data_IF_305734879521
#
_entry.id   IF_305734879521
#
_cell.length_a   1.000
_cell.length_b   1.000
_cell.length_c   1.000
_cell.angle_alpha   90.00
_cell.angle_beta   90.00
_cell.angle_gamma   90.00
#
_symmetry.space_group_name_H-M   'P 1'
#
loop_
_entity.id
_entity.type
_entity.pdbx_description
1 polymer ?
#
# COMPACT_ATOMS: atom_id res chain seq x y z
N UNK A 1 -17.98 11.78 -5.53
CA UNK A 1 -18.33 12.83 -4.93
C UNK A 1 -19.04 13.83 -5.97
N UNK A 2 -18.64 14.03 -7.13
CA UNK A 2 -19.13 14.31 -8.25
C UNK A 2 -20.58 14.06 -8.51
N UNK A 3 -20.97 12.85 -8.56
CA UNK A 3 -22.16 12.04 -8.81
C UNK A 3 -23.44 12.49 -7.46
N UNK A 4 -22.34 12.79 -6.35
CA UNK A 4 -23.92 13.39 -5.23
C UNK A 4 -24.03 14.61 -5.29
N UNK A 5 -22.84 15.57 -5.36
CA UNK A 5 -22.65 17.13 -4.57
C UNK A 5 -22.54 18.32 -6.15
N UNK A 6 -22.43 16.96 -7.56
CA UNK A 6 -22.36 17.78 -8.67
C UNK A 6 -21.79 19.04 -9.20
N UNK A 7 -21.81 20.03 -8.94
CA UNK A 7 -21.18 21.43 -9.33
C UNK A 7 -20.53 22.21 -8.15
N UNK A 8 -21.60 21.72 -6.68
CA UNK A 8 -20.90 22.29 -5.39
C UNK A 8 -19.85 21.86 -5.02
N UNK A 9 -19.14 20.74 -5.63
CA UNK A 9 -17.80 20.54 -4.94
C UNK A 9 -16.49 20.45 -5.84
N UNK A 10 -15.52 21.31 -5.26
CA UNK A 10 -14.61 21.78 -6.62
C UNK A 10 -12.83 21.12 -5.76
N UNK A 11 -12.04 20.70 -6.80
CA UNK A 11 -11.05 19.64 -5.87
C UNK A 11 -9.95 20.91 -6.26
N UNK A 12 -8.95 20.69 -4.82
CA UNK A 12 -7.16 21.34 -5.38
C UNK A 12 -6.60 20.04 -5.34
N UNK A 13 -6.08 19.22 -6.40
CA UNK A 13 -5.26 18.46 -6.96
C UNK A 13 -3.98 18.69 -6.50
N UNK A 14 -2.96 17.92 -5.71
CA UNK A 14 -1.82 18.56 -5.57
C UNK A 14 -0.92 17.15 -5.37
N UNK A 15 -0.16 16.96 -5.59
CA UNK A 15 0.85 15.88 -5.42
C UNK A 15 2.24 16.49 -4.96
N UNK A 16 2.90 15.62 -3.84
CA UNK A 16 4.16 15.91 -2.93
C UNK A 16 5.43 15.18 -3.64
N UNK A 17 4.93 14.08 -4.61
CA UNK A 17 6.04 12.91 -5.27
C UNK A 17 6.73 12.30 -4.62
N UNK A 18 6.24 11.93 -3.25
CA UNK A 18 7.30 10.95 -1.98
C UNK A 18 7.96 12.23 -1.77
N UNK A 19 7.66 13.28 -1.81
CA UNK A 19 8.41 14.25 -0.93
C UNK A 19 7.64 15.01 0.35
N UNK A 20 8.34 14.18 1.83
CA UNK A 20 7.75 15.01 2.89
C UNK A 20 8.02 16.53 3.17
N UNK A 21 8.40 17.05 2.86
CA UNK A 21 8.69 18.46 3.13
C UNK A 21 7.76 19.62 2.34
N UNK A 22 7.58 18.47 0.80
CA UNK A 22 6.41 18.78 -0.37
C UNK A 22 5.06 18.92 0.25
N UNK A 23 4.87 17.60 0.64
CA UNK A 23 3.76 17.24 1.66
C UNK A 23 3.19 18.21 2.65
N UNK A 24 3.95 18.15 3.19
CA UNK A 24 3.96 19.60 4.56
C UNK A 24 3.54 20.67 3.83
N UNK A 25 4.17 21.46 3.09
CA UNK A 25 3.73 22.64 2.58
C UNK A 25 2.13 22.59 1.74
N UNK A 26 1.94 21.18 0.91
CA UNK A 26 0.52 21.06 0.52
C UNK A 26 -0.52 21.41 1.88
N UNK A 27 -0.11 20.22 2.55
CA UNK A 27 -1.22 20.28 3.70
C UNK A 27 -1.99 21.53 4.56
N UNK A 28 -0.57 22.30 4.52
CA UNK A 28 -0.22 23.44 5.63
C UNK A 28 -0.97 24.43 4.54
N UNK A 29 -0.82 24.79 3.32
CA UNK A 29 -1.46 25.62 2.27
C UNK A 29 -3.09 24.84 2.48
N UNK A 30 -3.32 24.13 2.14
CA UNK A 30 -4.83 23.60 2.48
C UNK A 30 -5.75 24.10 3.27
N UNK A 31 -4.71 23.94 5.10
CA UNK A 31 -5.00 24.52 6.14
C UNK A 31 -5.56 25.75 5.89
N UNK A 32 -4.47 26.68 4.94
CA UNK A 32 -4.12 28.12 5.21
C UNK A 32 -5.60 28.21 3.91
N UNK A 33 -6.33 27.79 3.09
CA UNK A 33 -7.05 28.10 2.11
C UNK A 33 -8.36 27.84 3.19
N UNK A 34 -8.35 27.03 4.27
CA UNK A 34 -9.74 26.67 4.69
C UNK A 34 -10.97 25.80 4.28
N UNK A 35 -10.01 24.67 3.38
CA UNK A 35 -10.81 23.72 2.68
C UNK A 35 -11.65 22.92 3.52
N UNK A 36 -12.93 22.55 3.14
CA UNK A 36 -14.17 22.11 3.72
C UNK A 36 -13.63 20.54 3.94
N UNK A 37 -12.38 19.99 3.23
CA UNK A 37 -12.15 18.48 3.85
C UNK A 37 -10.86 18.17 2.90
N UNK A 38 -9.61 17.84 3.49
CA UNK A 38 -8.53 16.97 2.87
C UNK A 38 -8.62 15.85 2.90
N UNK A 39 -8.47 15.43 1.41
CA UNK A 39 -8.42 13.37 0.90
C UNK A 39 -6.74 13.32 0.77
N UNK A 40 -6.50 12.72 1.81
CA UNK A 40 -5.15 11.97 2.46
C UNK A 40 -4.58 10.88 1.15
N UNK A 41 -3.84 10.68 0.59
CA UNK A 41 -3.72 9.56 -0.23
C UNK A 41 -2.14 8.85 0.35
N UNK A 42 -2.08 7.93 0.51
CA UNK A 42 -1.22 7.35 0.95
C UNK A 42 -0.59 7.46 2.69
N UNK A 43 0.05 6.96 3.35
CA UNK A 43 -0.31 6.90 5.19
C UNK A 43 1.32 8.19 5.06
N UNK A 44 2.04 8.63 4.12
CA UNK A 44 2.90 9.70 4.58
C UNK A 44 2.05 11.45 4.58
N UNK A 45 1.14 11.17 3.61
CA UNK A 45 -0.03 11.95 3.11
C UNK A 45 -1.45 12.02 4.75
N UNK A 46 -1.46 11.13 5.04
CA UNK A 46 -2.57 11.13 6.65
C UNK A 46 -1.73 11.79 7.17
N UNK A 47 -0.42 11.12 7.48
CA UNK A 47 0.39 11.69 8.71
C UNK A 47 0.79 13.19 9.04
N UNK A 48 0.93 13.39 7.53
CA UNK A 48 1.13 14.91 7.54
C UNK A 48 -0.21 15.82 7.71
N UNK A 49 -1.45 15.11 6.92
CA UNK A 49 -2.69 16.26 7.48
C UNK A 49 -3.19 15.69 8.56
N UNK A 50 -3.13 14.98 9.25
CA UNK A 50 -3.09 14.53 10.91
C UNK A 50 -1.98 15.51 12.17
N UNK A 51 -0.96 15.96 11.03
CA UNK A 51 -0.59 16.98 11.88
C UNK A 51 -0.38 18.62 11.73
N UNK A 52 -1.03 18.61 10.39
CA UNK A 52 -1.70 19.97 9.75
C UNK A 52 -2.76 20.24 10.71
N UNK A 53 -3.83 19.56 11.06
CA UNK A 53 -4.88 19.84 11.31
C UNK A 53 -5.66 19.06 12.48
N UNK A 54 -6.24 19.95 13.06
CA UNK A 54 -7.02 18.85 14.25
C UNK A 54 -8.79 19.17 13.79
N UNK A 55 -8.89 20.04 13.12
CA UNK A 55 -10.12 20.69 12.91
C UNK A 55 -10.84 19.98 11.47
N UNK A 56 -9.77 20.61 10.38
CA UNK A 56 -10.90 20.08 8.89
C UNK A 56 -10.66 19.05 9.24
N UNK A 57 -12.07 18.09 8.38
CA UNK A 57 -12.01 16.07 8.41
C UNK A 57 -10.75 15.72 7.46
N UNK A 58 -10.55 15.16 7.49
CA UNK A 58 -9.32 14.24 7.27
C UNK A 58 -9.99 12.93 6.29
N UNK A 59 -9.99 12.60 5.45
CA UNK A 59 -10.03 11.02 4.99
C UNK A 59 -8.82 10.85 4.55
N UNK A 60 -8.65 9.72 4.97
CA UNK A 60 -7.27 8.74 4.38
C UNK A 60 -7.76 7.85 3.26
N UNK A 61 -7.18 7.69 2.03
CA UNK A 61 -7.69 6.44 1.29
C UNK A 61 -6.28 5.80 1.00
N UNK A 62 -6.00 4.84 0.69
CA UNK A 62 -4.83 3.98 0.14
C UNK A 62 -3.91 4.27 1.26
N UNK A 63 -5.04 3.63 2.76
CA UNK A 63 -4.12 3.86 4.08
C UNK A 63 -4.13 2.27 4.69
N UNK A 64 -2.59 1.82 4.49
CA UNK A 64 -2.71 0.27 5.17
C UNK A 64 -3.30 -0.15 6.77
N UNK A 65 -2.42 0.46 7.66
CA UNK A 65 -3.06 0.52 9.10
C UNK A 65 -3.07 1.69 9.60
N UNK A 66 -4.41 2.19 10.17
CA UNK A 66 -4.29 3.58 10.65
C UNK A 66 -3.57 3.47 11.92
N UNK A 67 -4.08 2.60 12.82
CA UNK A 67 -3.41 2.03 14.16
C UNK A 67 -1.48 2.44 14.06
N UNK A 68 -1.21 1.76 13.26
CA UNK A 68 0.45 2.05 12.79
C UNK A 68 0.83 3.46 12.45
N UNK A 69 0.02 4.15 11.48
CA UNK A 69 -0.15 5.37 10.82
C UNK A 69 0.02 6.46 11.39
N UNK A 70 -0.95 6.34 12.93
CA UNK A 70 -1.44 7.58 13.46
C UNK A 70 -0.83 7.50 14.60
N UNK A 71 -0.29 6.10 14.96
CA UNK A 71 0.46 5.95 16.67
C UNK A 71 -0.36 6.02 17.42
N UNK A 72 -1.38 4.71 17.39
CA UNK A 72 -3.31 4.76 17.77
C UNK A 72 -2.91 3.72 18.93
N UNK A 73 -2.54 3.27 20.41
CA UNK A 73 -3.14 2.31 21.09
C UNK A 73 -4.17 1.70 21.11
N UNK A 74 -4.28 0.63 20.54
CA UNK A 74 -5.85 -0.12 21.09
C UNK A 74 -6.91 0.48 19.44
N UNK A 75 -6.31 0.64 19.23
CA UNK A 75 -6.95 0.71 17.56
C UNK A 75 -8.09 -0.30 17.07
N UNK A 76 -9.27 0.25 17.43
CA UNK A 76 -10.57 -1.24 17.04
C UNK A 76 -11.13 -0.47 15.89
N UNK A 77 -11.17 -0.12 14.94
CA UNK A 77 -11.70 0.34 13.84
C UNK A 77 -12.48 1.41 13.46
N UNK A 78 -11.91 2.71 14.63
CA UNK A 78 -12.62 3.93 14.79
C UNK A 78 -11.27 4.88 14.92
N UNK A 79 -10.70 5.88 14.08
CA UNK A 79 -9.74 6.73 14.59
C UNK A 79 -10.41 7.64 15.14
N UNK A 80 -11.37 8.33 14.93
CA UNK A 80 -12.10 9.26 16.23
C UNK A 80 -11.46 11.07 15.85
N UNK A 81 -11.53 11.57 16.42
CA UNK A 81 -11.20 13.12 16.10
C UNK A 81 -12.00 13.89 14.56
N UNK A 82 -11.04 14.20 14.05
CA UNK A 82 -11.36 14.63 12.80
C UNK A 82 -10.66 13.47 11.42
N UNK A 83 -10.69 12.83 12.10
CA UNK A 83 -10.12 11.60 10.99
C UNK A 83 -10.85 10.30 10.69
N UNK A 84 -11.05 9.68 9.17
CA UNK A 84 -11.35 8.25 8.95
C UNK A 84 -10.71 8.11 7.66
N UNK A 85 -11.62 6.89 7.16
CA UNK A 85 -11.41 6.84 5.64
C UNK A 85 -11.08 5.31 5.25
N UNK A 86 -10.50 4.95 4.48
CA UNK A 86 -10.37 3.35 4.14
C UNK A 86 -9.14 2.80 3.92
N UNK A 87 -9.05 1.60 3.99
CA UNK A 87 -7.66 0.85 3.94
C UNK A 87 -7.85 -0.20 2.79
N UNK A 88 -6.55 0.12 2.60
CA UNK A 88 -6.12 -0.78 1.61
C UNK A 88 -5.50 -2.12 2.14
N UNK A 89 -5.31 -2.55 3.13
CA UNK A 89 -4.73 -3.93 3.46
C UNK A 89 -5.18 -5.34 2.89
N UNK A 90 -4.90 -5.76 2.44
CA UNK A 90 -4.51 -7.06 1.90
C UNK A 90 -4.63 -7.86 3.03
N UNK A 91 -5.77 -9.30 2.78
CA UNK A 91 -4.83 -10.46 4.38
C UNK A 91 -2.87 -10.22 4.16
N UNK A 92 -2.47 -10.16 4.57
CA UNK A 92 -1.32 -10.46 4.96
C UNK A 92 -0.60 -11.86 5.29
N UNK A 93 -1.30 -12.44 5.89
CA UNK A 93 -1.50 -14.27 5.94
C UNK A 93 -1.35 -14.49 4.37
N UNK A 94 -2.42 -14.57 4.19
CA UNK A 94 -3.08 -14.97 2.63
C UNK A 94 -1.83 -14.49 1.50
N UNK A 95 -1.29 -13.43 1.63
CA UNK A 95 -0.14 -12.94 0.73
C UNK A 95 0.67 -14.01 0.96
N UNK A 96 1.09 -14.59 2.48
CA UNK A 96 1.81 -15.42 2.64
C UNK A 96 1.93 -16.32 2.27
N UNK A 97 0.73 -17.29 2.32
CA UNK A 97 0.25 -18.39 1.35
C UNK A 97 0.21 -18.62 0.17
N UNK A 98 0.55 -16.75 -0.36
CA UNK A 98 0.63 -17.27 -2.08
C UNK A 98 2.03 -17.43 -2.87
N UNK A 99 2.94 -17.32 -1.67
CA UNK A 99 4.29 -17.95 -1.90
C UNK A 99 4.47 -19.18 -1.47
N UNK A 100 3.72 -19.98 -0.88
CA UNK A 100 3.74 -21.75 -0.54
C UNK A 100 3.00 -22.02 -2.30
N UNK A 101 1.86 -21.38 -2.73
CA UNK A 101 1.46 -21.51 -3.76
C UNK A 101 2.49 -21.30 -4.81
N UNK A 102 2.79 -20.58 -5.28
CA UNK A 102 3.83 -20.42 -6.23
C UNK A 102 5.34 -20.90 -6.37
N UNK A 103 5.48 -20.73 -5.28
CA UNK A 103 7.38 -21.34 -4.64
C UNK A 103 7.32 -22.89 -3.87
N UNK A 104 6.75 -23.94 -3.51
CA UNK A 104 6.66 -24.22 -3.07
C UNK A 104 8.01 -25.32 -2.30
N UNK A 105 9.16 -24.83 -3.40
CA UNK A 105 10.31 -25.40 -3.03
C UNK A 105 11.37 -24.65 -2.60
N UNK A 106 10.83 -22.74 -2.33
CA UNK A 106 11.61 -22.16 -1.69
C UNK A 106 11.86 -22.50 -0.34
N UNK A 107 13.03 -22.04 0.11
CA UNK A 107 13.51 -22.20 1.02
C UNK A 107 13.27 -20.67 1.97
N UNK A 108 14.01 -19.75 1.26
CA UNK A 108 14.72 -18.31 1.95
C UNK A 108 13.57 -17.06 1.01
N UNK A 109 12.73 -16.99 1.93
CA UNK A 109 12.24 -15.29 1.25
C UNK A 109 12.49 -14.45 2.03
N UNK A 110 13.17 -13.21 1.14
CA UNK A 110 13.79 -11.42 1.28
C UNK A 110 12.68 -10.93 0.96
N UNK A 111 12.27 -10.19 1.84
CA UNK A 111 11.74 -9.20 2.40
C UNK A 111 12.34 -7.39 2.07
N UNK A 112 12.00 -7.58 1.26
CA UNK A 112 12.43 -5.81 0.71
C UNK A 112 11.62 -4.32 1.01
N UNK A 113 11.83 -4.07 1.90
CA UNK A 113 10.90 -2.29 2.40
C UNK A 113 11.34 -1.31 2.42
N UNK A 114 10.90 -0.51 2.47
CA UNK A 114 11.17 1.17 2.99
C UNK A 114 11.03 1.34 4.68
N UNK A 115 11.93 1.49 5.52
CA UNK A 115 11.93 1.79 6.89
C UNK A 115 11.57 2.50 7.77
N UNK A 116 11.33 3.65 6.36
CA UNK A 116 10.97 5.03 6.81
C UNK A 116 9.49 5.55 6.29
N UNK A 117 8.81 4.30 5.97
CA UNK A 117 7.41 3.77 6.06
C UNK A 117 6.87 2.48 7.11
N UNK A 118 5.87 3.64 7.89
CA UNK A 118 5.15 2.59 9.06
C UNK A 118 4.43 1.11 8.68
N UNK A 119 3.73 2.05 7.04
CA UNK A 119 2.86 1.01 6.93
C UNK A 119 3.59 -0.56 6.20
N UNK A 120 5.12 -0.37 5.42
CA UNK A 120 5.84 -1.14 5.01
C UNK A 120 6.41 -2.03 5.98
N UNK A 121 6.87 -1.22 7.68
CA UNK A 121 7.54 -1.93 8.53
C UNK A 121 6.72 -2.66 9.19
N UNK A 122 4.86 -2.51 9.27
CA UNK A 122 4.13 -3.44 9.54
C UNK A 122 3.69 -4.46 9.00
N UNK A 123 3.74 -4.42 7.42
CA UNK A 123 3.23 -5.26 6.41
C UNK A 123 4.20 -6.61 6.54
N UNK A 124 5.42 -5.86 6.78
CA UNK A 124 6.57 -6.97 6.36
C UNK A 124 7.27 -8.25 7.72
N UNK A 125 7.13 -7.63 9.16
CA UNK A 125 6.96 -7.91 10.41
C UNK A 125 5.87 -9.04 10.41
N UNK A 126 4.44 -8.69 9.68
CA UNK A 126 3.45 -9.52 10.01
C UNK A 126 3.56 -11.07 8.91
N UNK A 127 3.74 -10.41 7.40
CA UNK A 127 4.19 -11.40 6.32
C UNK A 127 5.37 -12.05 7.17
N UNK A 128 6.64 -12.28 7.46
CA UNK A 128 7.43 -12.96 8.36
C UNK A 128 6.93 -13.66 9.05
N UNK A 129 6.13 -13.50 10.25
CA UNK A 129 5.86 -14.51 11.16
C UNK A 129 4.94 -15.20 10.53
N UNK A 130 4.20 -15.13 9.34
CA UNK A 130 3.20 -15.78 8.74
C UNK A 130 4.42 -17.00 7.95
N UNK A 131 4.74 -16.15 6.96
CA UNK A 131 6.58 -17.12 6.33
C UNK A 131 6.75 -17.87 7.40
N UNK A 132 7.55 -17.81 8.80
CA UNK A 132 8.29 -18.50 9.40
C UNK A 132 7.44 -19.55 9.97
N UNK A 133 5.84 -19.60 10.14
CA UNK A 133 5.17 -20.56 10.45
C UNK A 133 4.65 -21.50 9.68
N UNK A 134 4.98 -21.15 7.90
CA UNK A 134 4.87 -22.31 6.69
C UNK A 134 6.17 -23.00 6.54
N UNK A 135 7.09 -22.41 7.64
CA UNK A 135 8.33 -22.88 7.31
C UNK A 135 9.49 -22.70 6.57
N UNK A 136 9.48 -21.25 6.38
CA UNK A 136 10.01 -20.72 5.31
C UNK A 136 10.90 -19.71 6.23
N UNK A 137 12.42 -19.61 5.83
CA UNK A 137 13.33 -19.01 6.22
C UNK A 137 13.29 -17.19 5.70
N UNK A 138 12.67 -16.28 6.28
CA UNK A 138 12.19 -15.22 6.08
C UNK A 138 13.28 -13.98 6.65
N UNK A 139 14.16 -13.24 5.63
CA UNK A 139 14.79 -12.67 5.79
C UNK A 139 14.73 -11.02 5.44
N UNK A 140 14.60 -9.74 6.53
CA UNK A 140 14.14 -8.33 6.50
C UNK A 140 15.66 -8.13 5.58
N UNK A 141 15.24 -7.07 4.46
CA UNK A 141 16.09 -6.26 3.47
C UNK A 141 15.55 -4.52 3.71
N UNK A 142 15.86 -3.77 5.30
CA UNK A 142 15.14 -2.80 4.81
C UNK A 142 16.30 -1.90 4.51
N UNK A 143 15.65 -0.45 3.40
CA UNK A 143 16.66 0.49 3.22
C UNK A 143 15.76 1.60 3.56
N UNK A 144 16.21 3.02 3.86
CA UNK A 144 15.80 4.22 4.43
C UNK A 144 15.54 5.04 3.00
N UNK A 145 15.71 4.83 1.75
CA UNK A 145 15.28 5.93 0.24
C UNK A 145 15.86 5.39 -0.93
N UNK A 146 15.40 5.45 -1.52
CA UNK A 146 15.40 5.24 -3.02
C UNK A 146 17.12 4.49 -3.27
N UNK A 147 17.68 5.70 -2.78
CA UNK A 147 19.00 5.54 -3.44
C UNK A 147 19.98 3.97 -2.95
N UNK A 148 19.58 3.66 -1.65
CA UNK A 148 19.56 2.24 -1.35
C UNK A 148 19.50 0.84 -1.88
N UNK A 149 18.16 1.55 -2.30
CA UNK A 149 17.37 0.49 -2.74
C UNK A 149 18.43 -0.94 -3.42
N UNK A 150 19.02 -0.14 -4.89
CA UNK A 150 19.88 -1.23 -5.69
C UNK A 150 20.99 -1.89 -5.05
N UNK A 151 21.23 -1.41 -3.79
CA UNK A 151 22.32 -2.22 -3.01
C UNK A 151 21.36 -3.19 -2.42
N UNK A 152 20.63 -2.82 -1.22
CA UNK A 152 20.03 -3.84 -0.48
C UNK A 152 19.27 -4.51 -1.21
N UNK A 153 18.60 -4.57 -2.62
CA UNK A 153 17.90 -5.57 -3.35
C UNK A 153 19.23 -6.39 -4.23
N UNK A 154 20.22 -6.23 -4.56
CA UNK A 154 21.74 -7.10 -5.01
C UNK A 154 21.70 -8.16 -3.51
N UNK A 155 22.09 -7.56 -2.19
CA UNK A 155 22.47 -8.33 -1.28
C UNK A 155 21.06 -9.38 -0.77
N UNK A 156 20.28 -9.08 -0.78
CA UNK A 156 18.70 -9.98 -0.84
C UNK A 156 18.29 -11.08 -2.01
N UNK A 157 19.36 -10.70 -3.55
CA UNK A 157 19.18 -11.63 -4.50
C UNK A 157 20.46 -12.91 -4.13
N UNK A 158 21.28 -12.50 -3.30
CA UNK A 158 22.44 -13.77 -2.92
C UNK A 158 21.87 -14.52 -2.08
N UNK A 159 20.76 -14.78 -1.36
CA UNK A 159 20.50 -15.83 -0.21
C UNK A 159 19.22 -15.71 -0.11
N UNK A 160 18.55 -15.19 -1.46
CA UNK A 160 17.07 -15.54 -1.35
C UNK A 160 16.79 -16.33 -2.59
N UNK A 161 15.57 -17.27 -2.12
CA UNK A 161 14.78 -18.32 -3.52
C UNK A 161 13.69 -17.28 -4.43
N UNK A 162 13.05 -15.89 -3.51
CA UNK A 162 12.08 -15.61 -3.98
C UNK A 162 12.37 -14.08 -3.14
N UNK A 163 11.34 -13.21 -3.88
CA UNK A 163 11.27 -11.67 -2.80
C UNK A 163 9.89 -11.53 -2.36
N UNK A 164 9.94 -11.04 -1.41
CA UNK A 164 8.31 -10.29 -1.07
C UNK A 164 8.34 -8.89 -0.65
N UNK A 165 7.56 -7.86 -1.64
CA UNK A 165 7.78 -6.43 -1.32
C UNK A 165 5.81 -5.90 -1.07
N UNK A 166 6.22 -5.60 0.26
CA UNK A 166 4.88 -5.49 0.64
C UNK A 166 4.11 -4.11 0.10
N UNK A 167 2.87 -3.50 0.38
CA UNK A 167 2.30 -2.29 -0.12
C UNK A 167 3.23 -0.72 0.33
N UNK A 168 4.30 -0.68 -0.66
CA UNK A 168 5.52 -0.06 -0.47
C UNK A 168 5.60 1.63 -1.04
N UNK A 169 5.52 2.65 -1.08
CA UNK A 169 5.62 3.75 -1.93
C UNK A 169 6.93 3.98 -2.67
N UNK A 170 7.68 3.73 -1.89
CA UNK A 170 9.14 3.86 -2.64
C UNK A 170 9.24 3.31 -3.29
N UNK A 171 9.16 1.52 -3.27
CA UNK A 171 9.39 0.92 -4.06
C UNK A 171 8.70 0.46 -5.43
N UNK A 172 6.92 0.86 -4.98
CA UNK A 172 6.42 1.47 -6.20
C UNK A 172 6.62 2.40 -7.12
N UNK A 173 7.27 3.78 -6.49
CA UNK A 173 7.79 4.31 -6.96
C UNK A 173 9.19 4.36 -8.08
N UNK A 174 9.88 2.89 -7.87
CA UNK A 174 11.40 2.48 -8.11
C UNK A 174 11.24 1.31 -8.57
N UNK A 175 10.11 0.62 -8.89
CA UNK A 175 10.16 -0.88 -9.51
C UNK A 175 11.36 -1.03 -10.23
N UNK A 176 11.40 -0.42 -10.93
CA UNK A 176 12.43 -0.32 -12.27
C UNK A 176 13.66 -0.93 -11.85
N UNK A 177 13.79 -0.77 -10.53
CA UNK A 177 15.10 -0.86 -10.46
C UNK A 177 15.34 -2.41 -9.63
N UNK A 178 14.37 -2.78 -8.81
CA UNK A 178 14.08 -4.40 -8.55
C UNK A 178 13.83 -5.00 -9.70
N UNK A 179 13.39 -4.77 -11.23
CA UNK A 179 12.97 -5.68 -12.17
C UNK A 179 13.97 -5.91 -12.76
N UNK A 180 14.69 -5.05 -12.70
CA UNK A 180 16.48 -4.78 -13.94
C UNK A 180 17.33 -5.97 -12.78
N UNK A 181 16.61 -6.01 -12.27
CA UNK A 181 18.18 -6.47 -10.74
C UNK A 181 17.70 -8.12 -10.53
N UNK A 182 16.07 -8.29 -10.66
CA UNK A 182 15.53 -9.82 -10.01
C UNK A 182 15.40 -10.29 -11.18
N UNK A 183 15.05 -9.99 -12.51
CA UNK A 183 14.84 -10.24 -13.54
C UNK A 183 15.82 -11.18 -13.96
N UNK A 184 17.35 -10.49 -14.64
CA UNK A 184 18.18 -11.23 -15.09
C UNK A 184 18.79 -12.39 -14.15
N UNK A 185 18.79 -12.26 -12.70
CA UNK A 185 19.15 -12.83 -11.34
C UNK A 185 17.56 -13.88 -11.60
N UNK A 186 17.07 -14.41 -12.08
CA UNK A 186 15.70 -15.18 -12.13
C UNK A 186 14.86 -15.25 -10.80
N UNK A 187 15.29 -13.95 -10.44
CA UNK A 187 14.93 -14.39 -8.53
C UNK A 187 13.20 -13.85 -8.36
N UNK A 188 12.05 -14.13 -8.58
CA UNK A 188 10.67 -14.16 -8.68
C UNK A 188 10.81 -12.72 -7.52
N UNK A 189 8.65 -12.40 -7.90
CA UNK A 189 8.82 -11.04 -6.49
C UNK A 189 7.75 -11.60 -6.92
N UNK A 190 6.65 -11.71 -5.15
CA UNK A 190 5.58 -11.69 -4.83
C UNK A 190 4.94 -9.96 -4.12
N UNK A 191 4.76 -9.60 -4.63
CA UNK A 191 4.24 -8.00 -4.60
C UNK A 191 2.64 -8.19 -3.21
N UNK A 192 2.99 -6.62 -2.81
CA UNK A 192 1.48 -6.77 -1.79
C UNK A 192 0.65 -5.58 -2.50
N UNK A 193 0.73 -5.13 -3.72
CA UNK A 193 -0.22 -4.57 -4.89
C UNK A 193 0.28 -4.79 -5.76
N UNK A 194 -0.95 -4.34 -6.89
CA UNK A 194 -0.79 -4.45 -8.14
C UNK A 194 0.00 -3.75 -9.13
N UNK A 195 0.31 -2.25 -8.85
CA UNK A 195 0.87 -1.45 -8.98
C UNK A 195 2.19 -2.32 -9.32
N UNK A 196 3.38 -2.67 -8.40
CA UNK A 196 4.17 -3.49 -8.16
C UNK A 196 4.24 -4.45 -9.05
N UNK A 197 3.02 -5.13 -8.99
CA UNK A 197 3.14 -6.35 -9.55
C UNK A 197 3.19 -6.04 -11.30
N UNK A 198 2.46 -4.75 -11.50
CA UNK A 198 2.53 -4.58 -13.31
C UNK A 198 4.11 -4.19 -13.35
N UNK A 199 4.77 -3.54 -12.28
CA UNK A 199 6.08 -3.31 -12.77
C UNK A 199 7.02 -3.88 -12.57
N UNK A 200 6.79 -5.28 -12.43
CA UNK A 200 7.88 -6.40 -12.82
C UNK A 200 7.73 -7.65 -11.51
N UNK A 201 6.76 -7.95 -10.44
CA UNK A 201 6.68 -8.53 -9.53
C UNK A 201 5.58 -9.68 -10.82
N UNK A 202 5.37 -10.95 -10.52
CA UNK A 202 4.99 -12.14 -10.56
C UNK A 202 3.73 -12.47 -10.43
N UNK A 203 3.09 -11.67 -9.30
CA UNK A 203 1.65 -11.89 -8.70
C UNK A 203 1.57 -11.37 -7.50
N UNK A 204 0.39 -11.00 -6.88
CA UNK A 204 -0.30 -10.20 -6.34
C UNK A 204 -1.51 -10.57 -5.51
N UNK A 205 -1.60 -10.40 -4.51
CA UNK A 205 -2.99 -10.80 -4.17
C UNK A 205 -3.69 -9.29 -3.77
N UNK A 206 -4.52 -8.14 -4.60
CA UNK A 206 -4.98 -7.13 -4.46
C UNK A 206 -5.76 -6.85 -4.47
N UNK A 207 -5.92 -5.19 -4.16
CA UNK A 207 -7.83 -4.55 -4.04
C UNK A 207 -8.12 -4.18 -5.19
N UNK A 208 -9.31 -3.61 -5.40
CA UNK A 208 -9.44 -2.35 -6.48
C UNK A 208 -9.08 -0.74 -5.53
N UNK A 209 -8.11 -0.32 -6.68
CA UNK A 209 -7.45 1.18 -5.92
C UNK A 209 -8.97 1.98 -6.66
N UNK A 210 -9.68 1.82 -7.40
CA UNK A 210 -10.98 3.05 -8.04
C UNK A 210 -11.90 2.79 -7.21
N UNK A 211 -12.12 1.33 -6.39
CA UNK A 211 -13.36 0.83 -5.75
C UNK A 211 -13.22 1.80 -4.26
N UNK A 212 -11.88 1.54 -3.99
CA UNK A 212 -11.68 2.33 -2.69
C UNK A 212 -12.09 3.81 -2.71
N UNK A 213 -11.04 4.55 -3.97
CA UNK A 213 -11.56 5.85 -3.91
C UNK A 213 -12.61 5.92 -3.67
N UNK A 214 -13.45 5.32 -4.51
CA UNK A 214 -15.01 5.60 -4.82
C UNK A 214 -15.79 5.57 -3.29
N UNK A 215 -15.03 4.97 -2.81
CA UNK A 215 -15.98 4.43 -1.29
C UNK A 215 -15.63 5.54 -0.13
N UNK A 216 -14.48 5.90 -0.14
CA UNK A 216 -13.46 7.72 0.32
C UNK A 216 -14.14 8.40 -0.16
N UNK A 217 -14.35 8.55 -1.61
CA UNK A 217 -15.33 9.34 -2.50
C UNK A 217 -17.01 9.77 -1.50
N UNK A 218 -17.61 8.52 -1.29
CA UNK A 218 -18.76 8.49 -0.65
C UNK A 218 -18.67 8.73 0.43
N UNK A 219 -17.64 8.28 1.54
CA UNK A 219 -17.95 8.79 2.82
C UNK A 219 -17.58 10.56 2.97
N UNK A 220 -16.71 11.08 1.74
CA UNK A 220 -16.69 12.49 1.98
C UNK A 220 -17.83 13.10 1.66
N UNK A 221 -18.76 12.47 0.53
CA UNK A 221 -20.13 13.17 0.44
C UNK A 221 -20.77 13.47 1.86
N UNK A 222 -21.05 12.15 2.84
CA UNK A 222 -21.69 12.04 3.65
C UNK A 222 -21.52 13.54 4.97
N UNK A 223 -20.17 13.51 4.63
CA UNK A 223 -19.41 14.16 5.71
C UNK A 223 -19.92 15.92 5.26
N UNK A 224 -19.74 16.33 4.36
CA UNK A 224 -19.73 17.53 3.30
C UNK A 224 -21.77 17.67 3.36
N UNK A 225 -22.29 17.17 3.29
CA UNK A 225 -23.75 17.16 3.29
C UNK A 225 -23.97 16.96 4.78
N UNK A 226 -23.63 16.87 5.62
CA UNK A 226 -23.64 16.61 7.23
C UNK A 226 -25.13 15.60 7.34
N UNK A 227 -24.62 14.77 6.81
CA UNK A 227 -24.88 12.83 6.96
C UNK A 227 -24.47 12.22 7.87
N UNK A 228 -23.15 12.92 7.73
CA UNK A 228 -22.52 11.63 8.88
C UNK A 228 -21.15 12.23 10.08
N UNK A 229 -21.15 11.91 10.97
CA UNK A 229 -20.03 12.55 11.81
C UNK A 229 -18.83 12.07 11.22
N UNK A 230 -17.69 12.50 10.88
CA UNK A 230 -16.46 11.93 11.01
C UNK A 230 -15.85 11.17 12.35
N UNK A 231 -16.27 12.14 13.44
CA UNK A 231 -15.34 11.71 14.70
C UNK A 231 -16.05 9.87 15.05
N UNK A 232 -17.04 9.51 14.11
CA UNK A 232 -17.87 8.20 14.73
C UNK A 232 -17.58 7.47 13.41
N UNK A 233 -17.28 7.58 12.01
CA UNK A 233 -17.25 7.29 11.12
C UNK A 233 -16.18 5.83 11.17
N UNK A 234 -16.43 4.50 11.23
CA UNK A 234 -15.41 3.36 11.10
C UNK A 234 -14.21 3.83 10.24
N UNK A 235 -13.38 3.09 9.97
CA UNK A 235 -12.67 2.98 8.61
C UNK A 235 -13.34 1.35 7.84
N UNK A 236 -13.30 2.02 6.46
CA UNK A 236 -13.84 1.17 5.51
C UNK A 236 -12.48 0.52 4.65
N UNK A 237 -12.93 -0.98 4.52
CA UNK A 237 -11.89 -1.78 4.29
C UNK A 237 -12.53 -1.84 2.37
N UNK A 238 -11.63 -2.81 1.87
CA UNK A 238 -11.85 -3.07 0.48
C UNK A 238 -12.77 -4.34 0.33
N UNK A 239 -13.89 -4.15 -0.17
CA UNK A 239 -14.62 -5.41 0.04
C UNK A 239 -14.47 -6.85 -0.67
N UNK A 240 -13.01 -7.14 -1.50
CA UNK A 240 -12.78 -8.05 -2.31
C UNK A 240 -11.27 -7.50 -2.52
N UNK A 241 -10.83 -8.94 -2.54
CA UNK A 241 -9.44 -9.03 -2.95
C UNK A 241 -8.94 -9.63 -4.13
N UNK A 242 -8.03 -10.13 -5.11
CA UNK A 242 -8.32 -10.28 -6.32
C UNK A 242 -6.70 -11.09 -6.77
N UNK A 243 -6.31 -12.58 -6.57
CA UNK A 243 -5.03 -12.84 -6.45
C UNK A 243 -4.97 -12.61 -8.75
N UNK A 244 -3.88 -12.10 -9.00
CA UNK A 244 -3.53 -11.30 -9.79
C UNK A 244 -2.30 -11.64 -10.50
N UNK A 245 -1.90 -12.16 -11.27
CA UNK A 245 -0.47 -12.30 -12.25
C UNK A 245 -0.12 -11.50 -13.50
N UNK A 246 1.63 -11.18 -13.38
CA UNK A 246 2.00 -10.65 -14.63
C UNK A 246 2.54 -11.47 -15.19
N UNK A 247 1.71 -11.52 -16.66
CA UNK A 247 2.30 -13.07 -17.67
C UNK A 247 3.43 -12.46 -18.71
N UNK A 248 3.80 -11.13 -18.08
CA UNK A 248 4.99 -11.21 -18.84
C UNK A 248 6.07 -11.48 -18.57
N UNK A 249 6.17 -11.26 -17.16
CA UNK A 249 7.51 -11.84 -16.14
C UNK A 249 7.13 -13.58 -15.89
N UNK A 250 5.71 -13.63 -16.15
CA UNK A 250 5.53 -15.40 -15.90
C UNK A 250 6.02 -16.50 -16.79
N UNK A 251 6.27 -15.98 -18.40
CA UNK A 251 6.35 -16.11 -19.80
C UNK A 251 8.23 -16.22 -19.64
N UNK A 252 8.74 -15.12 -19.35
CA UNK A 252 10.11 -14.29 -18.82
C UNK A 252 10.88 -15.57 -18.44
N UNK A 253 10.33 -15.99 -17.34
CA UNK A 253 11.15 -16.43 -16.14
C UNK A 253 10.57 -18.13 -16.05
N UNK A 254 9.72 -18.20 -17.26
CA UNK A 254 8.91 -19.75 -17.16
C UNK A 254 8.55 -20.30 -16.25
N UNK A 255 7.69 -19.68 -15.87
CA UNK A 255 6.84 -20.00 -14.56
C UNK A 255 5.20 -20.25 -15.02
N UNK A 256 4.50 -21.49 -14.76
CA UNK A 256 3.13 -21.22 -14.99
C UNK A 256 2.28 -20.55 -14.02
N UNK A 257 1.67 -19.87 -14.04
CA UNK A 257 0.62 -19.65 -12.87
C UNK A 257 -0.05 -20.46 -12.45
N UNK A 258 -0.34 -20.36 -10.53
CA UNK A 258 -1.48 -20.93 -10.24
C UNK A 258 -2.90 -20.87 -10.72
N UNK A 259 -3.42 -21.86 -10.23
CA UNK A 259 -5.20 -21.96 -10.80
C UNK A 259 -5.65 -20.71 -10.48
N UNK A 260 -6.69 -20.45 -10.48
CA UNK A 260 -7.26 -19.03 -9.73
C UNK A 260 -6.91 -17.49 -9.89
N UNK A 261 -5.85 -17.46 -10.63
CA UNK A 261 -5.00 -16.05 -10.83
C UNK A 261 -5.45 -15.78 -12.31
N UNK A 262 -5.84 -14.31 -12.20
CA UNK A 262 -6.26 -13.60 -13.16
C UNK A 262 -4.75 -12.68 -13.48
N UNK A 263 -4.72 -12.95 -15.31
CA UNK A 263 -3.60 -11.83 -15.59
C UNK A 263 -3.64 -10.12 -15.06
N UNK A 264 -3.06 -9.39 -14.95
CA UNK A 264 -3.47 -8.19 -14.84
C UNK A 264 -3.42 -7.51 -16.05
N UNK A 265 -4.09 -6.45 -16.31
CA UNK A 265 -4.52 -6.00 -17.48
C UNK A 265 -5.74 -6.21 -18.48
N UNK A 266 -6.43 -7.05 -17.72
CA UNK A 266 -7.74 -7.78 -18.50
C UNK A 266 -9.07 -7.34 -17.62
#
# INVERSE_FOLDING_TARGET
>A
MTEKLGDKVVFDEQNAQGDSATCATIANGFVAANVDLIMANATPALQTAAAATGDIPVLGTSITEYGVALDLKDFSGVVGGNISGTSDLAPLSEQAAMLQEWFPDAKTVGLIYCSAEANSLYQVETVKAALETLGYTAILYPFSDSNDLSAVTTVALEASDVLYVPTDNTVASNMGILDNLCRPAKVPIIAGEEGICEGGAIATLSISYYDLGYATGLMAAKILTGEADISTMPIEYAPQFTKKYNPAVCEELGITPPEGYIAIGQ
#
